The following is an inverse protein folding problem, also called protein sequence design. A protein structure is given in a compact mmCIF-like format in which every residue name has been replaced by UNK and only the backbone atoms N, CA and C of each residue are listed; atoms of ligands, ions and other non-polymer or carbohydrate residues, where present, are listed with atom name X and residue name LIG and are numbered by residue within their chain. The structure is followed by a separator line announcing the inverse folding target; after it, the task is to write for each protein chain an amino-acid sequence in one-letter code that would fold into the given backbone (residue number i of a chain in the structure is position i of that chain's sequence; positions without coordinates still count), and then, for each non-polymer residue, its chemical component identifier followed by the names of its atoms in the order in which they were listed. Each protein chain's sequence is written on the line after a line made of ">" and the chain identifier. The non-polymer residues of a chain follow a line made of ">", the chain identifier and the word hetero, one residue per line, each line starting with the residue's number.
data_IF_135639294648
#
_entry.id   IF_135639294648
#
_cell.length_a   1.000
_cell.length_b   1.000
_cell.length_c   1.000
_cell.angle_alpha   90.00
_cell.angle_beta   90.00
_cell.angle_gamma   90.00
#
_symmetry.space_group_name_H-M   'P 1'
#
loop_
_entity.id
_entity.type
_entity.pdbx_description
1 polymer ?
#
# COMPACT_ATOMS: atom_id res chain seq x y z
N UNK A 1 -22.31 20.26 2.95
CA UNK A 1 -22.06 19.33 2.12
C UNK A 1 -22.35 19.36 1.08
N UNK A 2 -21.32 18.81 0.25
CA UNK A 2 -21.42 19.30 -1.33
C UNK A 2 -22.03 17.53 -1.80
N UNK A 3 -23.32 17.11 -2.79
CA UNK A 3 -23.44 15.68 -3.39
C UNK A 3 -22.32 15.29 -3.72
N UNK A 4 -20.88 15.35 -4.03
CA UNK A 4 -19.74 14.70 -3.91
C UNK A 4 -19.28 14.27 -2.75
N UNK A 5 -19.15 15.30 -1.45
CA UNK A 5 -18.68 14.67 -0.04
C UNK A 5 -19.80 13.46 0.27
N UNK A 6 -21.00 13.93 0.29
CA UNK A 6 -21.79 12.95 -0.02
C UNK A 6 -22.39 11.43 0.02
N UNK A 7 -22.09 11.52 -1.43
CA UNK A 7 -21.29 10.24 -2.10
C UNK A 7 -20.11 9.49 -1.61
N UNK A 8 -19.12 10.15 -1.59
CA UNK A 8 -17.92 10.07 -0.57
C UNK A 8 -18.22 9.30 0.24
N UNK A 9 -18.37 9.67 1.29
CA UNK A 9 -18.86 9.17 2.87
C UNK A 9 -19.89 7.96 2.45
N UNK A 10 -20.92 8.30 1.82
CA UNK A 10 -21.67 6.75 1.52
C UNK A 10 -21.04 5.31 1.07
N UNK A 11 -19.89 5.80 0.04
CA UNK A 11 -18.99 5.09 0.04
C UNK A 11 -17.67 4.16 0.44
N UNK A 12 -17.00 5.02 1.05
CA UNK A 12 -16.95 4.87 2.60
C UNK A 12 -17.40 3.69 3.34
N UNK A 13 -18.42 4.56 4.20
CA UNK A 13 -19.15 3.68 5.04
C UNK A 13 -19.77 2.37 4.67
N UNK A 14 -20.25 2.24 3.09
CA UNK A 14 -20.69 0.69 2.52
C UNK A 14 -19.43 -0.15 2.39
N UNK A 15 -18.02 0.50 1.80
CA UNK A 15 -16.82 -0.19 1.96
C UNK A 15 -16.83 -0.64 3.34
N UNK A 16 -16.39 -0.06 4.42
CA UNK A 16 -15.90 0.21 5.58
C UNK A 16 -16.89 -0.66 6.93
N UNK A 17 -17.99 -0.69 6.53
CA UNK A 17 -19.18 -1.42 7.20
C UNK A 17 -19.59 -2.60 7.10
N UNK A 18 -18.81 -2.90 5.72
CA UNK A 18 -18.83 -4.66 5.53
C UNK A 18 -17.21 -5.31 6.39
N UNK A 19 -16.53 -4.58 6.77
CA UNK A 19 -15.78 -5.39 7.69
C UNK A 19 -16.01 -5.61 9.40
N UNK A 20 -16.37 -6.49 9.57
CA UNK A 20 -17.10 -7.07 11.16
C UNK A 20 -15.37 -6.81 11.69
N UNK A 21 -14.61 -7.16 11.70
CA UNK A 21 -13.76 -7.11 12.97
C UNK A 21 -13.10 -5.40 12.82
N UNK A 22 -12.81 -4.99 14.19
CA UNK A 22 -12.60 -3.85 14.36
C UNK A 22 -11.27 -3.58 14.15
N UNK A 23 -10.40 -4.22 14.57
CA UNK A 23 -9.53 -4.48 14.48
C UNK A 23 -8.76 -4.22 13.71
N UNK A 24 -8.95 -5.30 11.95
CA UNK A 24 -8.90 -4.62 10.83
C UNK A 24 -9.19 -3.74 10.07
N UNK A 25 -10.20 -3.48 10.19
CA UNK A 25 -11.00 -2.14 9.95
C UNK A 25 -10.19 -0.78 10.45
N UNK A 26 -9.43 -1.01 11.53
CA UNK A 26 -8.29 0.42 11.84
C UNK A 26 -6.93 0.54 11.10
N UNK A 27 -6.86 -1.16 10.53
CA UNK A 27 -5.63 -1.32 9.71
C UNK A 27 -5.41 -0.91 8.19
N UNK A 28 -7.21 -0.80 7.81
CA UNK A 28 -7.56 -0.44 6.13
C UNK A 28 -7.61 1.17 6.35
N UNK A 29 -8.02 1.32 7.67
CA UNK A 29 -7.91 2.84 7.51
C UNK A 29 -6.55 3.21 7.51
N UNK A 30 -5.46 2.91 8.53
CA UNK A 30 -4.49 3.06 8.37
C UNK A 30 -3.80 2.87 7.51
N UNK A 31 -4.00 1.77 6.32
CA UNK A 31 -3.57 1.41 5.08
C UNK A 31 -3.51 3.01 4.00
N UNK A 32 -5.34 3.48 4.06
CA UNK A 32 -5.16 4.13 3.44
C UNK A 32 -4.23 5.58 3.44
N UNK A 33 -4.43 6.24 4.91
CA UNK A 33 -3.87 7.04 5.38
C UNK A 33 -2.10 6.95 5.28
N UNK A 34 -1.64 5.80 5.05
CA UNK A 34 0.13 5.74 4.76
C UNK A 34 -0.32 6.03 3.08
N UNK A 35 -0.98 5.38 2.51
CA UNK A 35 -1.27 5.54 1.17
C UNK A 35 -1.29 6.97 0.56
N UNK A 36 -2.41 7.83 1.17
CA UNK A 36 -2.33 9.08 1.02
C UNK A 36 -1.61 9.53 1.35
N UNK A 37 -0.73 10.06 2.27
CA UNK A 37 0.45 10.64 2.89
C UNK A 37 1.85 10.27 1.90
N UNK A 38 1.59 9.30 1.13
CA UNK A 38 2.48 8.63 0.28
C UNK A 38 2.82 9.18 -0.92
N UNK A 39 1.49 9.25 -1.63
CA UNK A 39 0.69 10.11 -2.87
C UNK A 39 1.31 11.45 -2.61
N UNK A 40 0.90 11.98 -1.55
CA UNK A 40 0.58 13.61 -1.26
C UNK A 40 2.58 14.31 -1.60
N UNK A 41 3.62 13.16 -1.18
CA UNK A 41 5.02 13.55 -0.95
C UNK A 41 5.48 13.22 -2.25
N UNK A 42 4.86 12.24 -2.95
CA UNK A 42 5.58 11.58 -3.97
C UNK A 42 4.25 11.99 -5.46
N UNK A 43 3.83 13.15 -6.46
CA UNK A 43 2.45 13.50 -6.91
C UNK A 43 2.78 12.68 -8.36
N UNK A 44 4.44 11.90 -8.52
CA UNK A 44 4.87 11.60 -9.83
C UNK A 44 4.17 9.55 -9.42
N UNK A 45 3.72 9.14 -8.32
CA UNK A 45 3.61 7.72 -8.33
C UNK A 45 2.00 8.14 -8.32
N UNK A 46 1.52 7.13 -9.01
CA UNK A 46 0.12 7.01 -9.29
C UNK A 46 0.12 5.15 -9.31
N UNK A 47 -1.29 4.64 -9.02
CA UNK A 47 -1.46 3.42 -9.14
C UNK A 47 -2.81 3.63 -10.35
N UNK A 48 -1.98 2.53 -11.56
CA UNK A 48 -2.57 2.00 -12.97
C UNK A 48 -3.63 1.42 -13.08
N UNK A 49 -3.47 0.38 -11.83
CA UNK A 49 -4.73 -0.98 -11.34
C UNK A 49 -5.48 -0.51 -10.28
N UNK A 50 -6.54 -0.92 -10.21
CA UNK A 50 -7.61 -1.39 -8.64
C UNK A 50 -6.43 -1.74 -7.44
N UNK A 51 -6.04 -1.16 -6.29
CA UNK A 51 -5.41 -1.53 -5.34
C UNK A 51 -6.58 -2.40 -4.44
N UNK A 52 -5.49 -3.40 -4.43
CA UNK A 52 -5.97 -4.57 -3.49
C UNK A 52 -5.72 -4.46 -2.07
N UNK A 53 -6.25 -3.84 -1.07
CA UNK A 53 -6.06 -3.33 0.08
C UNK A 53 -5.96 -4.97 0.87
N UNK A 54 -6.81 -5.83 0.95
CA UNK A 54 -6.38 -7.12 1.60
C UNK A 54 -5.04 -8.00 1.43
N UNK A 55 -5.24 -7.52 0.32
CA UNK A 55 -3.76 -8.49 -0.31
C UNK A 55 -2.46 -7.73 0.41
N UNK A 56 -2.66 -6.37 0.28
CA UNK A 56 -1.33 -5.71 1.12
C UNK A 56 -1.08 -5.84 2.26
N UNK A 57 -2.55 -5.64 2.84
CA UNK A 57 -2.52 -6.13 4.82
C UNK A 57 -1.88 -7.23 5.32
N UNK A 58 -2.26 -8.34 4.38
CA UNK A 58 -1.47 -10.15 4.60
C UNK A 58 -0.05 -9.76 4.08
N UNK A 59 0.43 -8.80 2.85
CA UNK A 59 1.85 -9.30 2.92
C UNK A 59 2.62 -8.49 4.02
N UNK A 60 2.23 -7.17 4.49
CA UNK A 60 2.74 -6.63 5.46
C UNK A 60 2.94 -7.47 7.07
N UNK A 61 1.85 -8.03 7.36
CA UNK A 61 1.77 -9.33 7.89
C UNK A 61 2.37 -10.55 8.07
N UNK A 62 3.03 -10.99 6.96
CA UNK A 62 3.89 -11.96 6.23
C UNK A 62 5.40 -11.72 6.26
N UNK A 63 6.01 -9.87 6.08
CA UNK A 63 7.13 -9.13 6.42
C UNK A 63 6.93 -9.42 7.92
N UNK A 64 6.45 -9.33 8.65
CA UNK A 64 6.61 -8.71 10.26
C UNK A 64 6.61 -10.17 10.61
N UNK A 65 5.89 -11.26 10.60
CA UNK A 65 6.19 -13.01 10.76
C UNK A 65 7.55 -13.53 10.26
N UNK A 66 7.69 -12.32 9.27
CA UNK A 66 9.45 -13.20 8.79
C UNK A 66 10.35 -12.66 9.39
N UNK A 67 10.45 -11.05 9.77
CA UNK A 67 10.93 -10.79 11.04
C UNK A 67 11.07 -11.02 12.16
N UNK A 68 9.72 -11.41 13.08
CA UNK A 68 9.56 -11.35 14.54
C UNK A 68 9.51 -13.21 15.01
N UNK A 69 9.07 -13.63 14.18
CA UNK A 69 8.96 -14.94 14.27
C UNK A 69 7.63 -15.40 15.07
N UNK A 70 7.36 -14.56 15.49
CA UNK A 70 5.69 -14.71 16.53
C UNK A 70 5.08 -15.59 16.14
N UNK A 71 4.60 -16.58 17.22
CA UNK A 71 3.14 -17.51 17.13
C UNK A 71 2.35 -17.29 16.63
N UNK A 72 1.49 -16.04 17.06
CA UNK A 72 0.39 -15.41 16.47
C UNK A 72 0.82 -14.16 16.03
N UNK A 73 0.81 -14.14 14.33
CA UNK A 73 1.72 -12.53 13.89
C UNK A 73 0.20 -11.95 13.59
N UNK A 74 -0.40 -12.16 13.25
CA UNK A 74 -1.81 -11.43 13.03
C UNK A 74 -2.46 -10.65 14.25
N UNK A 75 -2.63 -11.64 16.00
CA UNK A 75 -2.74 -10.66 16.55
C UNK A 75 -1.73 -9.60 17.30
N UNK A 76 -0.56 -10.31 17.21
CA UNK A 76 0.37 -9.48 17.65
C UNK A 76 0.66 -7.88 16.75
N UNK A 77 0.08 -8.50 15.20
CA UNK A 77 0.54 -7.06 14.54
C UNK A 77 -0.64 -6.28 14.86
N UNK A 78 -2.09 -6.34 15.12
CA UNK A 78 -3.21 -5.66 16.03
C UNK A 78 -3.10 -4.75 17.09
N UNK A 79 -2.12 -5.34 17.62
CA UNK A 79 -1.20 -4.87 18.80
C UNK A 79 0.23 -3.42 18.63
N UNK A 80 0.68 -4.07 17.58
CA UNK A 80 1.67 -3.29 17.17
C UNK A 80 1.66 -1.30 17.75
N UNK A 81 2.15 -0.58 17.93
CA UNK A 81 1.79 0.42 17.73
C UNK A 81 1.89 1.17 16.46
N UNK A 82 0.98 2.27 16.13
CA UNK A 82 0.96 2.79 14.94
C UNK A 82 2.36 4.13 14.56
N UNK A 83 3.40 3.51 14.28
CA UNK A 83 4.58 4.18 14.19
C UNK A 83 5.30 3.83 13.11
N UNK A 84 6.02 4.67 12.27
CA UNK A 84 6.90 4.43 11.12
C UNK A 84 8.26 3.28 11.61
N UNK A 85 8.55 3.50 13.09
CA UNK A 85 9.77 2.81 13.07
C UNK A 85 8.89 1.73 14.08
N UNK A 86 9.18 0.48 14.12
CA UNK A 86 9.09 -0.70 14.77
C UNK A 86 7.44 -0.75 14.88
N UNK A 87 6.36 -0.13 13.52
CA UNK A 87 5.25 -0.09 14.08
C UNK A 87 4.56 -0.57 12.99
N UNK A 88 3.09 -0.54 12.91
CA UNK A 88 2.54 -1.42 11.92
C UNK A 88 2.33 -0.72 10.06
N UNK A 89 2.65 0.91 10.94
CA UNK A 89 2.77 1.50 9.63
C UNK A 89 3.75 1.57 8.87
N UNK A 90 4.61 1.31 9.61
CA UNK A 90 6.24 0.98 9.00
C UNK A 90 6.31 -0.19 7.90
N UNK A 91 5.71 -1.61 8.51
CA UNK A 91 5.52 -2.57 7.44
C UNK A 91 4.68 -2.48 6.41
N UNK A 92 3.47 -1.77 6.73
CA UNK A 92 2.68 -1.42 5.47
C UNK A 92 3.15 -0.57 4.59
N UNK A 93 4.06 0.38 5.16
CA UNK A 93 4.77 1.19 4.34
C UNK A 93 6.04 0.46 3.30
N UNK A 94 6.33 -0.26 3.97
CA UNK A 94 7.59 -0.92 2.97
C UNK A 94 6.61 -1.67 1.95
N UNK A 95 5.22 -2.22 2.04
CA UNK A 95 4.80 -3.02 1.31
C UNK A 95 4.21 -2.44 -0.18
N UNK A 96 3.39 -1.18 0.23
CA UNK A 96 3.21 -0.29 -0.54
C UNK A 96 4.43 0.85 -1.38
N UNK A 97 5.14 0.69 -1.11
CA UNK A 97 6.87 1.41 -1.85
C UNK A 97 6.85 -0.23 -2.89
N UNK A 98 7.43 -1.36 -2.05
CA UNK A 98 7.36 -2.82 -3.03
C UNK A 98 6.33 -3.04 -4.16
N UNK A 99 5.42 -2.40 -3.61
CA UNK A 99 3.58 -3.01 -4.56
C UNK A 99 3.93 -1.77 -6.02
N UNK A 100 3.69 -0.43 -5.63
CA UNK A 100 4.62 0.57 -6.34
C UNK A 100 5.35 0.44 -7.31
N UNK A 101 7.00 0.14 -6.94
CA UNK A 101 8.16 -0.11 -7.73
C UNK A 101 7.36 -1.13 -8.59
N UNK A 102 6.95 -2.69 -8.47
CA UNK A 102 6.86 -3.77 -8.74
C UNK A 102 5.48 -3.30 -10.12
N UNK A 103 4.81 -2.58 -9.81
CA UNK A 103 3.98 -2.44 -10.53
C UNK A 103 4.28 -1.24 -11.74
N UNK A 104 5.49 -0.69 -11.35
CA UNK A 104 6.10 0.32 -12.19
C UNK A 104 7.12 -0.01 -13.02
N UNK A 105 7.80 -1.23 -12.75
CA UNK A 105 8.61 -2.33 -13.76
C UNK A 105 7.91 -2.73 -14.61
N UNK A 106 6.91 -3.58 -14.42
CA UNK A 106 5.62 -4.02 -15.27
C UNK A 106 5.44 -2.88 -16.53
N UNK A 107 5.82 -1.71 -16.35
CA UNK A 107 5.18 -0.97 -17.66
C UNK A 107 6.57 -0.52 -18.49
N UNK A 108 7.76 -0.79 -17.81
CA UNK A 108 9.05 -0.80 -18.98
C UNK A 108 8.97 -1.86 -19.60
N UNK A 109 8.70 -3.11 -18.97
CA UNK A 109 9.34 -4.54 -20.08
C UNK A 109 7.78 -4.47 -20.85
N UNK A 110 6.81 -3.74 -21.22
CA UNK A 110 5.59 -4.17 -22.00
C UNK A 110 6.15 -3.17 -22.81
N UNK A 111 6.74 -1.52 -22.66
CA UNK A 111 7.13 -0.69 -23.57
C UNK A 111 7.97 -0.95 -24.76
N UNK A 112 9.37 -1.79 -24.15
CA UNK A 112 10.25 -2.10 -24.66
C UNK A 112 10.39 -2.90 -26.05
N UNK A 113 9.21 -3.87 -26.67
CA UNK A 113 9.11 -4.75 -27.12
C UNK A 113 8.91 -3.94 -28.93
N UNK A 114 8.15 -2.99 -28.36
CA UNK A 114 8.18 -1.72 -30.18
C UNK A 114 9.12 -0.44 -30.09
N UNK A 115 9.74 -0.29 -29.77
CA UNK A 115 11.04 0.09 -30.03
C UNK A 115 12.39 -0.07 -30.34
N UNK A 116 13.25 -0.27 -31.57
CA UNK A 116 14.34 -0.18 -31.45
C UNK A 116 15.34 1.43 -31.56
N UNK A 117 16.05 1.13 -30.34
CA UNK A 117 17.44 1.90 -30.41
C UNK A 117 17.58 2.31 -29.38
N UNK A 118 19.25 1.93 -29.09
CA UNK A 118 20.51 2.94 -28.26
C UNK A 118 20.33 2.42 -26.46
N UNK A 119 20.93 1.28 -25.94
CA UNK A 119 21.41 1.14 -25.05
C UNK A 119 22.23 2.46 -24.66
N UNK A 120 21.52 3.47 -23.76
CA UNK A 120 22.97 4.59 -22.94
C UNK A 120 22.68 4.11 -21.29
N UNK A 121 23.47 3.13 -20.76
CA UNK A 121 23.55 3.08 -19.53
C UNK A 121 24.07 4.31 -18.96
N UNK A 122 23.59 5.09 -17.74
CA UNK A 122 23.59 6.02 -17.15
C UNK A 122 25.34 5.89 -16.41
N UNK A 123 26.57 6.55 -16.62
CA UNK A 123 27.64 6.33 -15.89
C UNK A 123 26.98 7.77 -15.38
N UNK A 124 27.23 7.84 -14.10
CA UNK A 124 27.16 8.83 -13.07
C UNK A 124 29.07 9.58 -13.38
N UNK A 125 29.46 10.67 -13.62
CA UNK A 125 30.57 11.57 -13.55
C UNK A 125 30.81 12.28 -12.28
#
# INVERSE_FOLDING_TARGET
>A
MTDYELNFSLKTEEMLGRILDPAYRCLVVEMFESINVLLERNPELCFVQPLDVDYLISDAIKLFEQQTKSVDPLKDFYNLPISLVGGSTGYMTQVIINYLFSAQIQKSDVADLNSSASNSICKIS
#
